data_IF_580986628841
#
_entry.id   IF_580986628841
#
_cell.length_a   1.000
_cell.length_b   1.000
_cell.length_c   1.000
_cell.angle_alpha   90.00
_cell.angle_beta   90.00
_cell.angle_gamma   90.00
#
_symmetry.space_group_name_H-M   'P 1'
#
loop_
_entity.id
_entity.type
_entity.pdbx_description
1 polymer ?
#
# COMPACT_ATOMS: atom_id res chain seq x y z
N UNK A 1 36.85 34.50 -7.25
CA UNK A 1 37.43 33.22 -6.81
C UNK A 1 36.88 33.42 -5.29
N UNK A 2 35.99 33.98 -4.79
CA UNK A 2 34.95 33.96 -3.85
C UNK A 2 33.71 33.19 -3.70
N UNK A 3 33.24 33.52 -5.02
CA UNK A 3 32.26 32.33 -4.96
C UNK A 3 32.30 30.43 -4.91
N UNK A 4 33.33 30.18 -4.91
CA UNK A 4 34.09 29.04 -5.00
C UNK A 4 33.96 28.55 -3.75
N UNK A 5 34.34 29.19 -2.77
CA UNK A 5 34.15 29.12 -0.93
C UNK A 5 33.07 28.62 -0.89
N UNK A 6 31.71 29.68 -0.59
CA UNK A 6 30.82 29.46 -0.52
C UNK A 6 30.40 27.97 -0.98
N UNK A 7 30.77 27.33 -2.51
CA UNK A 7 29.87 26.25 -2.52
C UNK A 7 30.46 25.22 -2.22
N UNK A 8 31.66 24.85 -1.52
CA UNK A 8 31.85 23.83 -0.85
C UNK A 8 32.10 24.19 1.12
N UNK A 9 31.45 25.31 1.41
CA UNK A 9 31.06 25.02 2.92
C UNK A 9 29.62 24.62 2.76
N UNK A 10 30.17 23.36 3.28
CA UNK A 10 28.98 21.91 3.86
C UNK A 10 28.96 22.68 5.33
N UNK A 11 28.24 23.44 5.53
CA UNK A 11 27.69 23.98 6.82
C UNK A 11 27.00 22.74 7.74
N UNK A 12 27.93 21.70 7.77
CA UNK A 12 27.84 20.91 9.27
C UNK A 12 27.28 21.59 10.29
N UNK A 13 25.39 21.80 11.08
CA UNK A 13 25.06 22.55 11.36
C UNK A 13 25.70 22.10 12.65
N UNK A 14 26.74 23.00 13.40
CA UNK A 14 27.45 23.06 14.58
C UNK A 14 26.13 23.11 15.11
N UNK A 15 25.66 22.15 15.98
CA UNK A 15 24.29 22.31 16.95
C UNK A 15 22.98 21.76 16.63
N UNK A 16 22.82 20.46 15.95
CA UNK A 16 22.18 19.82 15.12
C UNK A 16 21.27 19.83 16.66
N UNK A 17 19.96 19.92 17.28
CA UNK A 17 19.84 19.28 18.50
C UNK A 17 19.83 17.62 18.40
N UNK A 18 20.48 16.84 18.77
CA UNK A 18 20.10 15.55 18.92
C UNK A 18 19.08 15.27 19.73
N UNK A 19 17.93 15.33 19.03
CA UNK A 19 16.62 14.66 19.48
C UNK A 19 17.06 13.10 19.83
N UNK A 20 17.29 13.50 21.95
CA UNK A 20 16.91 12.63 22.22
C UNK A 20 15.82 11.84 22.28
N UNK A 21 15.75 10.53 21.61
CA UNK A 21 14.75 10.10 22.04
C UNK A 21 14.79 9.45 22.91
N UNK A 22 13.37 10.65 23.75
CA UNK A 22 12.73 10.26 25.29
C UNK A 22 12.51 8.56 24.72
N UNK A 23 13.56 7.54 25.23
CA UNK A 23 12.82 6.45 25.21
C UNK A 23 10.96 6.28 25.73
N UNK A 24 10.13 6.03 24.86
CA UNK A 24 8.82 5.78 25.17
C UNK A 24 8.91 4.44 26.19
N UNK A 25 8.12 4.82 27.25
CA UNK A 25 8.16 3.49 28.20
C UNK A 25 7.35 2.55 27.00
N UNK A 26 7.99 2.03 26.63
CA UNK A 26 7.26 0.95 25.95
C UNK A 26 6.54 0.15 27.16
N UNK A 27 5.20 -0.37 27.44
CA UNK A 27 4.86 -1.24 28.13
C UNK A 27 4.77 -2.24 28.54
N UNK A 28 5.45 -2.58 29.17
CA UNK A 28 6.40 -3.92 29.24
C UNK A 28 6.11 -5.00 29.49
N UNK A 29 4.38 -5.08 29.48
CA UNK A 29 3.21 -6.06 28.72
C UNK A 29 2.29 -5.91 27.71
N UNK A 30 2.34 -5.78 26.31
CA UNK A 30 1.73 -5.83 25.52
C UNK A 30 0.48 -6.97 25.77
N UNK A 31 -0.23 -6.52 26.32
CA UNK A 31 -1.94 -7.14 27.04
C UNK A 31 -2.28 -8.01 25.59
N UNK A 32 -2.17 -9.21 25.46
CA UNK A 32 -3.08 -10.05 24.57
C UNK A 32 -4.44 -9.34 24.24
N UNK A 33 -5.08 -9.08 23.05
CA UNK A 33 -6.08 -9.03 22.94
C UNK A 33 -7.02 -9.94 22.60
N UNK A 34 -7.51 -10.15 23.72
CA UNK A 34 -8.50 -11.36 24.20
C UNK A 34 -9.80 -10.60 23.64
N UNK A 35 -10.25 -11.23 22.17
CA UNK A 35 -11.40 -10.56 21.41
C UNK A 35 -11.60 -11.49 20.12
N UNK A 36 -12.94 -11.22 19.48
CA UNK A 36 -12.76 -11.52 18.42
C UNK A 36 -11.83 -10.78 17.00
N UNK A 37 -11.43 -11.22 15.83
CA UNK A 37 -10.51 -10.45 14.93
C UNK A 37 -11.16 -9.18 15.15
N UNK A 38 -9.92 -8.14 15.49
CA UNK A 38 -10.40 -6.66 15.32
C UNK A 38 -10.59 -6.81 13.28
N UNK A 39 -11.73 -6.40 13.59
CA UNK A 39 -11.94 -6.07 11.92
C UNK A 39 -12.02 -4.31 11.50
N UNK A 40 -11.25 -3.75 11.09
CA UNK A 40 -11.30 -2.06 11.12
C UNK A 40 -12.25 -1.99 9.81
N UNK A 41 -13.20 -1.46 9.39
CA UNK A 41 -13.75 -1.46 8.00
C UNK A 41 -14.56 0.32 7.87
N UNK A 42 -14.60 0.93 6.50
CA UNK A 42 -14.76 2.04 5.87
C UNK A 42 -14.87 1.87 4.55
N UNK A 43 -15.83 3.06 4.35
CA UNK A 43 -16.09 3.58 2.94
C UNK A 43 -15.38 5.03 2.44
N UNK A 44 -15.05 5.60 3.62
CA UNK A 44 -13.91 7.09 3.49
C UNK A 44 -12.59 6.72 3.07
N UNK A 45 -11.85 7.59 1.90
CA UNK A 45 -10.42 7.25 1.70
C UNK A 45 -10.32 8.37 1.22
N UNK A 46 -8.99 8.85 1.18
CA UNK A 46 -8.57 10.08 0.40
C UNK A 46 -8.37 11.02 1.82
N UNK A 47 -8.08 10.51 2.91
CA UNK A 47 -7.38 11.50 3.88
C UNK A 47 -6.23 11.89 3.60
N UNK A 48 -5.62 13.03 4.12
CA UNK A 48 -4.38 13.32 4.39
C UNK A 48 -3.33 11.82 4.87
N UNK A 49 -3.83 11.30 6.27
CA UNK A 49 -3.29 10.17 6.95
C UNK A 49 -4.61 8.78 6.41
N UNK A 50 -4.24 8.13 5.27
CA UNK A 50 -4.92 6.64 5.20
C UNK A 50 -4.66 5.97 5.81
N UNK A 51 -5.99 5.25 6.41
CA UNK A 51 -5.78 4.07 7.51
C UNK A 51 -4.55 2.99 6.81
N UNK A 52 -3.72 2.29 7.38
CA UNK A 52 -3.02 1.26 7.02
C UNK A 52 -2.87 0.25 8.26
N UNK A 53 -2.78 -1.04 7.00
CA UNK A 53 -2.63 -2.00 7.98
C UNK A 53 -1.49 -3.11 7.53
N UNK A 54 -0.72 -3.73 8.45
CA UNK A 54 0.43 -4.67 8.33
C UNK A 54 0.25 -6.01 8.26
N UNK A 55 0.39 -6.69 7.02
CA UNK A 55 0.07 -8.46 7.18
C UNK A 55 1.97 -8.82 6.90
N UNK A 56 2.11 -10.05 7.70
CA UNK A 56 3.04 -10.61 8.16
C UNK A 56 3.04 -11.83 8.35
N UNK A 57 4.04 -12.90 7.68
CA UNK A 57 4.33 -13.67 8.34
C UNK A 57 5.80 -14.31 9.00
N UNK A 58 6.55 -12.32 9.37
CA UNK A 58 7.53 -12.56 9.56
C UNK A 58 8.94 -12.66 8.56
N UNK A 59 9.08 -13.32 7.75
CA UNK A 59 9.81 -12.93 6.81
C UNK A 59 9.50 -11.83 5.54
N UNK A 60 8.19 -12.22 5.02
CA UNK A 60 7.34 -11.37 4.21
C UNK A 60 6.11 -10.63 4.95
N UNK A 61 6.58 -9.47 4.24
CA UNK A 61 5.56 -7.87 5.11
C UNK A 61 5.06 -7.29 3.66
N UNK A 62 3.19 -7.33 4.03
CA UNK A 62 2.91 -6.42 3.27
C UNK A 62 2.37 -5.17 3.93
N UNK A 63 1.74 -3.92 3.48
CA UNK A 63 1.61 -2.50 4.19
C UNK A 63 0.19 -2.72 2.64
N UNK A 64 -0.86 -2.36 3.57
CA UNK A 64 -2.19 -2.04 3.18
C UNK A 64 -2.73 -0.69 3.18
N UNK A 65 -2.93 0.07 2.56
CA UNK A 65 -4.33 1.49 2.76
C UNK A 65 -5.53 1.09 2.46
N UNK A 66 -6.59 1.89 3.09
CA UNK A 66 -7.50 2.18 2.85
C UNK A 66 -8.45 2.53 1.36
N UNK A 67 -7.20 3.51 1.03
CA UNK A 67 -7.27 3.49 -0.75
C UNK A 67 -6.94 2.37 -1.57
N UNK A 68 -6.15 1.36 -1.08
CA UNK A 68 -5.57 0.21 -2.11
C UNK A 68 -4.17 0.54 -2.58
N UNK A 69 -3.85 1.24 -2.02
CA UNK A 69 -1.85 1.55 -2.08
C UNK A 69 -1.50 0.27 -1.05
N UNK A 70 -0.74 -0.23 -1.57
CA UNK A 70 -0.06 -1.16 -1.08
C UNK A 70 1.98 -0.95 -1.18
N UNK A 71 2.35 -1.94 -0.55
CA UNK A 71 3.66 -1.79 -0.08
C UNK A 71 4.16 -3.39 0.20
N UNK A 72 5.13 -4.02 -0.42
CA UNK A 72 5.55 -5.57 -0.10
C UNK A 72 7.17 -5.20 0.11
N UNK A 73 7.70 -6.09 1.24
CA UNK A 73 8.89 -6.65 1.29
C UNK A 73 8.90 -7.54 1.87
N UNK A 74 10.59 -7.89 1.69
CA UNK A 74 11.44 -9.46 2.16
C UNK A 74 12.58 -9.37 2.86
N UNK A 75 12.34 -9.44 3.85
CA UNK A 75 13.25 -8.94 4.97
C UNK A 75 13.83 -7.74 4.94
N UNK A 76 14.93 -7.09 4.55
CA UNK A 76 15.26 -6.05 4.24
C UNK A 76 15.42 -5.43 3.03
N UNK A 77 14.90 -6.32 1.77
CA UNK A 77 15.08 -5.94 0.90
C UNK A 77 13.28 -5.17 0.19
N UNK A 78 13.09 -4.21 -0.79
CA UNK A 78 11.82 -3.64 -1.23
C UNK A 78 11.58 -4.16 -2.11
N UNK A 79 10.14 -4.97 -2.10
CA UNK A 79 9.87 -6.06 -3.61
C UNK A 79 8.87 -5.17 -4.95
N UNK A 80 8.34 -4.27 -3.88
CA UNK A 80 7.23 -3.54 -4.90
C UNK A 80 7.70 -1.77 -4.33
N UNK A 81 7.81 -1.12 -5.56
CA UNK A 81 7.85 0.48 -5.21
C UNK A 81 7.16 1.00 -4.36
N UNK A 82 7.37 1.62 -3.23
CA UNK A 82 6.49 2.20 -1.68
C UNK A 82 6.45 3.61 -1.82
N UNK A 83 5.62 4.65 -2.96
CA UNK A 83 5.73 6.26 -3.17
C UNK A 83 4.51 6.48 -1.86
N UNK A 84 4.81 5.75 -0.34
CA UNK A 84 4.67 6.93 0.34
C UNK A 84 4.39 8.29 0.25
N UNK A 85 3.22 8.96 0.40
CA UNK A 85 2.78 10.38 0.45
C UNK A 85 2.69 10.99 -0.98
N UNK A 86 2.29 10.08 -2.07
CA UNK A 86 2.07 10.25 -3.05
C UNK A 86 0.48 9.64 -3.44
N UNK A 87 -0.14 10.50 -3.30
CA UNK A 87 -1.93 10.13 -3.42
C UNK A 87 -2.06 9.42 -4.38
N UNK A 88 -2.05 9.78 -6.11
CA UNK A 88 -1.79 9.44 -7.55
C UNK A 88 -0.76 8.59 -8.05
N UNK A 89 -0.06 8.34 -7.32
CA UNK A 89 0.92 7.57 -7.72
C UNK A 89 0.52 5.62 -7.42
N UNK A 90 0.45 4.99 -8.41
CA UNK A 90 0.64 3.58 -8.10
C UNK A 90 1.71 3.27 -7.16
N UNK A 91 1.60 2.66 -6.32
CA UNK A 91 2.22 1.86 -5.50
C UNK A 91 1.73 0.23 -4.74
N UNK A 92 3.26 -0.54 -4.88
CA UNK A 92 2.74 -2.16 -5.08
C UNK A 92 2.33 -2.53 -6.47
N UNK A 93 1.31 -3.18 -6.17
CA UNK A 93 0.31 -3.74 -7.24
C UNK A 93 -0.62 -3.18 -7.20
N UNK A 94 -1.19 -2.60 -8.14
CA UNK A 94 -2.37 -2.02 -8.94
C UNK A 94 -3.55 -3.14 -9.94
N UNK A 95 -4.59 -3.24 -9.81
CA UNK A 95 -5.00 -4.20 -10.36
C UNK A 95 -6.44 -3.33 -11.30
N UNK A 96 -6.77 -3.82 -12.55
CA UNK A 96 -7.56 -3.14 -13.35
C UNK A 96 -8.83 -3.81 -13.71
N UNK A 97 -9.31 -3.83 -13.78
CA UNK A 97 -10.47 -4.31 -15.08
C UNK A 97 -10.46 -3.38 -16.55
N UNK A 98 -10.36 -3.68 -17.60
CA UNK A 98 -10.32 -2.88 -18.83
C UNK A 98 -11.71 -3.58 -19.31
N UNK A 99 -12.63 -3.32 -19.91
CA UNK A 99 -13.87 -3.59 -20.29
C UNK A 99 -14.02 -2.35 -21.81
N UNK A 100 -14.88 -2.79 -22.47
CA UNK A 100 -15.55 -1.71 -23.35
C UNK A 100 -15.60 -0.36 -22.67
N UNK A 101 -16.41 0.06 -21.81
CA UNK A 101 -16.54 1.43 -21.46
C UNK A 101 -15.36 1.57 -20.68
N UNK A 102 -13.95 0.91 -20.74
CA UNK A 102 -12.71 1.68 -20.38
C UNK A 102 -12.12 1.06 -19.11
N UNK A 103 -10.87 1.82 -18.59
CA UNK A 103 -10.14 0.65 -17.90
C UNK A 103 -10.64 1.34 -16.25
N UNK A 104 -10.97 0.41 -15.22
CA UNK A 104 -11.50 0.43 -13.77
C UNK A 104 -10.54 -0.34 -13.01
N UNK A 105 -9.84 0.90 -11.75
CA UNK A 105 -9.36 0.13 -11.17
C UNK A 105 -10.11 -0.12 -9.81
N UNK A 106 -9.75 -1.74 -9.45
CA UNK A 106 -10.24 -2.41 -8.63
C UNK A 106 -10.08 -2.26 -7.07
N UNK A 107 -9.87 -0.78 -7.14
CA UNK A 107 -9.46 -0.29 -5.47
C UNK A 107 -9.34 1.58 -5.88
N UNK A 108 -9.43 2.45 -5.15
CA UNK A 108 -9.41 4.07 -4.92
C UNK A 108 -8.43 4.03 -6.30
N UNK A 109 -7.27 4.10 -5.54
CA UNK A 109 -6.08 4.65 -5.91
C UNK A 109 -5.76 3.73 -7.15
N UNK A 110 -5.12 3.90 -8.21
CA UNK A 110 -4.76 5.37 -8.63
C UNK A 110 -5.95 5.95 -9.52
N UNK A 111 -6.92 5.88 -9.68
CA UNK A 111 -7.74 6.38 -10.99
C UNK A 111 -8.83 7.10 -10.04
N UNK A 112 -9.07 6.49 -8.64
CA UNK A 112 -10.28 7.60 -7.89
C UNK A 112 -11.47 7.79 -8.54
N UNK A 113 -11.69 6.60 -9.50
CA UNK A 113 -13.17 6.49 -10.34
C UNK A 113 -14.62 7.13 -9.98
N UNK A 114 -15.27 7.70 -10.41
CA UNK A 114 -16.96 7.42 -9.44
C UNK A 114 -16.94 5.70 -9.66
N UNK A 115 -17.79 5.20 -8.44
CA UNK A 115 -18.20 4.19 -8.00
C UNK A 115 -18.62 4.10 -6.12
N UNK A 116 -18.63 3.29 -5.82
CA UNK A 116 -18.97 3.02 -4.16
C UNK A 116 -17.59 2.01 -3.69
N UNK A 117 -16.89 2.61 -3.00
CA UNK A 117 -15.96 1.68 -2.56
C UNK A 117 -16.01 1.40 -1.17
N UNK A 118 -15.42 0.00 -0.46
CA UNK A 118 -15.26 -0.27 0.86
C UNK A 118 -14.13 -0.78 1.28
N UNK A 119 -13.48 -0.92 2.45
CA UNK A 119 -12.35 -1.32 2.82
C UNK A 119 -12.64 -1.95 4.02
N UNK A 120 -11.88 -3.05 4.42
CA UNK A 120 -12.03 -3.97 5.32
C UNK A 120 -10.02 -3.99 5.80
N UNK A 121 -9.82 -4.24 6.84
CA UNK A 121 -8.82 -4.95 7.77
C UNK A 121 -9.13 -5.63 8.55
N UNK A 122 -8.37 -6.94 8.63
CA UNK A 122 -8.73 -8.09 9.38
C UNK A 122 -7.43 -9.26 9.44
N UNK A 123 -7.57 -9.77 10.65
CA UNK A 123 -5.71 -10.66 11.16
C UNK A 123 -4.88 -11.00 9.82
N UNK A 124 -5.83 -11.67 8.73
CA UNK A 124 -5.58 -12.82 7.98
C UNK A 124 -5.15 -11.80 6.52
N UNK A 125 -5.56 -10.13 6.28
CA UNK A 125 -5.10 -9.72 5.34
C UNK A 125 -6.31 -8.25 5.46
N UNK A 126 -6.32 -7.81 4.18
CA UNK A 126 -6.59 -6.26 3.52
C UNK A 126 -8.03 -7.01 2.49
N UNK A 127 -9.23 -6.36 2.35
CA UNK A 127 -10.11 -6.34 1.13
C UNK A 127 -10.47 -4.86 0.91
N UNK A 128 -11.00 -5.06 -0.66
CA UNK A 128 -11.60 -3.61 -1.25
C UNK A 128 -12.47 -3.95 -2.00
N UNK A 129 -13.47 -3.65 -1.73
CA UNK A 129 -14.78 -3.66 -2.74
C UNK A 129 -15.43 -2.41 -3.51
N UNK A 130 -15.52 -2.97 -4.91
CA UNK A 130 -15.56 -1.83 -5.53
C UNK A 130 -17.23 -1.90 -6.18
N UNK A 131 -18.31 -1.13 -6.85
CA UNK A 131 -19.39 -1.30 -7.32
C UNK A 131 -19.20 -0.24 -8.16
N UNK A 132 -20.21 -0.19 -9.00
CA UNK A 132 -20.23 0.97 -10.17
C UNK A 132 -21.13 0.45 -11.69
N UNK A 133 -22.11 0.74 -11.70
CA UNK A 133 -22.75 0.62 -12.90
C UNK A 133 -23.39 -1.06 -13.29
N UNK A 134 -23.58 -2.12 -12.44
CA UNK A 134 -23.79 -3.44 -12.18
C UNK A 134 -22.05 -4.17 -12.32
N UNK A 135 -21.50 -3.58 -12.24
CA UNK A 135 -20.44 -4.00 -11.90
C UNK A 135 -19.84 -4.17 -10.32
N UNK A 136 -19.33 -5.43 -9.84
CA UNK A 136 -19.11 -5.45 -8.53
C UNK A 136 -18.12 -6.37 -8.30
N UNK A 137 -16.56 -5.39 -7.60
CA UNK A 137 -15.42 -6.35 -7.60
C UNK A 137 -15.27 -6.40 -6.25
N UNK A 138 -14.76 -7.57 -5.63
CA UNK A 138 -13.82 -7.66 -4.45
C UNK A 138 -12.58 -7.99 -4.24
N UNK A 139 -11.63 -7.05 -4.25
CA UNK A 139 -10.20 -7.57 -4.04
C UNK A 139 -9.75 -7.94 -3.16
N UNK A 140 -9.17 -9.09 -2.32
CA UNK A 140 -8.25 -9.31 -1.26
C UNK A 140 -6.98 -9.79 -1.33
N UNK A 141 -6.31 -9.06 -0.02
CA UNK A 141 -4.37 -9.55 -0.07
C UNK A 141 -4.49 -9.99 1.35
N UNK A 142 -3.75 -11.67 1.06
CA UNK A 142 -3.51 -11.96 2.02
C UNK A 142 -1.68 -12.75 2.19
N UNK A 143 -0.92 -12.60 3.17
CA UNK A 143 0.16 -13.22 2.93
C UNK A 143 0.52 -14.86 3.45
N UNK A 144 0.25 -16.05 3.09
CA UNK A 144 0.70 -17.26 3.15
C UNK A 144 1.59 -17.40 4.19
N UNK A 145 1.16 -18.34 5.36
CA UNK A 145 2.27 -18.37 6.97
C UNK A 145 3.43 -18.36 6.41
N UNK A 146 3.73 -19.85 5.10
CA UNK A 146 4.89 -20.23 4.90
C UNK A 146 5.67 -20.31 4.15
N UNK A 147 4.89 -19.29 2.93
CA UNK A 147 5.40 -19.03 1.46
C UNK A 147 5.72 -17.02 1.77
N UNK A 148 7.29 -16.97 0.96
CA UNK A 148 7.48 -15.73 0.90
C UNK A 148 6.79 -15.04 -0.36
N UNK A 149 5.12 -14.25 0.05
CA UNK A 149 4.99 -13.41 -1.16
C UNK A 149 3.54 -13.09 -0.57
N UNK A 150 2.79 -12.47 -1.37
CA UNK A 150 1.38 -12.20 -1.25
C UNK A 150 0.18 -12.69 -2.03
N UNK A 151 -1.15 -13.14 -1.77
CA UNK A 151 -2.02 -13.52 -2.28
C UNK A 151 -2.86 -12.57 -2.83
N UNK A 152 -3.70 -12.36 -4.04
CA UNK A 152 -4.36 -11.64 -4.27
C UNK A 152 -5.57 -11.91 -5.54
N UNK A 153 -6.44 -12.19 -4.55
CA UNK A 153 -8.34 -12.55 -5.20
C UNK A 153 -8.55 -11.80 -5.47
N UNK A 154 -9.38 -11.63 -6.97
CA UNK A 154 -9.85 -10.95 -7.20
C UNK A 154 -11.46 -11.85 -7.83
N UNK A 155 -12.42 -11.14 -6.80
CA UNK A 155 -14.30 -11.50 -7.61
C UNK A 155 -14.57 -10.70 -7.70
N UNK A 156 -15.32 -10.80 -9.25
CA UNK A 156 -16.06 -10.16 -10.05
C UNK A 156 -17.23 -10.54 -10.08
N UNK A 157 -18.21 -9.63 -10.29
CA UNK A 157 -20.00 -9.75 -10.18
C UNK A 157 -20.22 -8.81 -11.14
N UNK A 158 -21.46 -9.42 -12.15
CA UNK A 158 -21.76 -8.67 -13.15
C UNK A 158 -23.46 -9.05 -12.91
N UNK A 159 -23.96 -7.71 -12.57
CA UNK A 159 -25.47 -7.84 -12.59
C UNK A 159 -26.43 -6.84 -13.68
N UNK A 160 -26.00 -6.52 -14.37
CA UNK A 160 -25.83 -5.29 -15.39
C UNK A 160 -26.52 -6.07 -16.60
N UNK A 161 -26.62 -5.42 -17.97
CA UNK A 161 -27.47 -6.19 -19.12
C UNK A 161 -26.83 -6.71 -19.87
N UNK A 162 -26.53 -7.38 -20.72
CA UNK A 162 -26.07 -8.41 -21.01
C UNK A 162 -24.77 -8.52 -20.94
N UNK A 163 -23.55 -9.05 -21.59
CA UNK A 163 -22.89 -9.97 -21.21
C UNK A 163 -21.05 -8.82 -20.82
N UNK A 164 -20.93 -9.11 -19.48
CA UNK A 164 -19.16 -8.40 -19.50
C UNK A 164 -17.97 -9.08 -20.14
N UNK A 165 -17.55 -8.49 -20.54
CA UNK A 165 -16.07 -8.92 -21.47
C UNK A 165 -14.93 -7.43 -21.24
N UNK A 166 -13.84 -8.15 -20.86
CA UNK A 166 -12.57 -7.76 -20.81
C UNK A 166 -11.86 -7.91 -20.16
N UNK A 167 -10.92 -7.45 -19.88
CA UNK A 167 -9.45 -8.07 -19.21
C UNK A 167 -8.69 -7.73 -17.62
N UNK A 168 -8.45 -8.57 -17.02
CA UNK A 168 -7.98 -7.89 -15.68
C UNK A 168 -6.52 -7.81 -15.92
N UNK A 169 -6.06 -6.66 -15.80
CA UNK A 169 -4.48 -5.89 -15.56
C UNK A 169 -3.90 -5.70 -14.39
N UNK A 170 -2.66 -5.91 -14.27
CA UNK A 170 -1.90 -6.06 -13.05
C UNK A 170 -0.94 -5.15 -13.35
N UNK A 171 -0.38 -4.60 -12.76
CA UNK A 171 0.80 -2.96 -12.71
C UNK A 171 1.40 -3.56 -11.59
N UNK A 172 2.71 -3.21 -11.47
CA UNK A 172 3.66 -2.90 -10.29
C UNK A 172 5.08 -2.65 -10.93
N UNK A 173 5.58 -2.20 -9.98
CA UNK A 173 6.84 -1.49 -10.28
C UNK A 173 7.81 -2.37 -8.96
N UNK A 174 8.80 -3.21 -9.68
CA UNK A 174 9.91 -4.20 -9.03
C UNK A 174 10.58 -3.40 -8.50
N UNK A 175 11.02 -3.56 -7.40
CA UNK A 175 12.42 -3.15 -6.62
C UNK A 175 13.74 -3.90 -6.58
N UNK A 176 13.46 -4.68 -5.65
CA UNK A 176 14.03 -5.76 -5.88
C UNK A 176 15.68 -5.90 -4.73
N UNK A 177 15.85 -4.53 -4.18
CA UNK A 177 17.11 -4.23 -3.69
C UNK A 177 16.32 -3.87 -2.04
N UNK A 178 17.88 -3.73 -1.35
CA UNK A 178 17.46 -2.94 -0.37
C UNK A 178 16.72 -1.59 -0.24
N UNK A 179 16.56 -1.15 0.45
CA UNK A 179 15.65 0.00 0.74
C UNK A 179 16.61 1.41 1.02
N UNK A 180 17.42 1.02 1.39
CA UNK A 180 18.64 1.79 1.80
C UNK A 180 19.49 2.27 0.30
N UNK A 181 19.98 1.01 -0.65
CA UNK A 181 19.98 1.13 -1.45
C UNK A 181 19.69 2.10 -2.69
N UNK A 182 18.05 1.84 -2.79
CA UNK A 182 16.75 1.85 -3.40
C UNK A 182 16.67 3.57 -2.60
N UNK A 183 16.66 4.02 -1.50
CA UNK A 183 16.93 5.63 -1.15
C UNK A 183 17.77 6.39 -1.91
N UNK A 184 19.53 5.91 -1.68
CA UNK A 184 20.55 6.28 -1.90
C UNK A 184 20.63 6.67 -3.92
N UNK A 185 19.90 5.66 -4.50
CA UNK A 185 19.95 5.78 -6.05
C UNK A 185 18.89 5.54 -6.33
N UNK A 186 17.75 6.48 -6.67
CA UNK A 186 16.51 6.70 -6.97
C UNK A 186 15.99 7.03 -8.63
N UNK A 187 17.75 6.92 -9.13
CA UNK A 187 17.42 6.69 -10.55
C UNK A 187 17.24 5.57 -11.30
N UNK A 188 17.34 4.46 -10.04
CA UNK A 188 17.88 2.68 -11.16
C UNK A 188 16.75 2.23 -10.25
#
# INVERSE_FOLDING_TARGET
MAAYRELLQERVPVGAPIMRQTERDIPEKLRPVQGPALVRAGREFGRLAPECHLVSNGSWSGLAGDNGLTASRMGDRQITLAKLGQYYAPAGISLFFQGKEGIFGLTPAPLYQKGEYSWEFHSAGAAWTFTWEGLATRTTLTVPRRENGELRRVELSWTGEGRLEGELLAYLEPVLCPLADFQSHPAF
#
